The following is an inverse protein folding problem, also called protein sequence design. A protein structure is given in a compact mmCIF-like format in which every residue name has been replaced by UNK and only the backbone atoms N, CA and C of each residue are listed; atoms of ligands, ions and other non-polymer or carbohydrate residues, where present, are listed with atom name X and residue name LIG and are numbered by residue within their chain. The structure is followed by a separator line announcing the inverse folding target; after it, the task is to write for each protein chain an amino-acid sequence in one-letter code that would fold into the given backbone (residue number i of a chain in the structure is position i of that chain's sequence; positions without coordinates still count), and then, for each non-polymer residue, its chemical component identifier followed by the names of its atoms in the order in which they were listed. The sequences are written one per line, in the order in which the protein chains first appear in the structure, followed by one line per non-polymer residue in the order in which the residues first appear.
data_IF_916288314376
#
_entry.id   IF_916288314376
#
_cell.length_a   1.000
_cell.length_b   1.000
_cell.length_c   1.000
_cell.angle_alpha   90.00
_cell.angle_beta   90.00
_cell.angle_gamma   90.00
#
_symmetry.space_group_name_H-M   'P 1'
#
loop_
_entity.id
_entity.type
_entity.pdbx_description
1 polymer ?
#
# COMPACT_ATOMS: atom_id res chain seq x y z
N UNK A 1 -12.50 3.75 10.20
CA UNK A 1 -13.19 2.96 8.99
C UNK A 1 -13.00 1.89 9.91
N UNK A 2 -14.04 0.97 10.09
CA UNK A 2 -13.85 -0.82 10.56
C UNK A 2 -13.34 -1.26 9.67
N UNK A 3 -12.08 -2.47 9.89
CA UNK A 3 -11.69 -3.50 9.45
C UNK A 3 -12.77 -3.86 8.40
N UNK A 4 -13.51 -4.38 8.93
CA UNK A 4 -14.94 -5.27 7.87
C UNK A 4 -15.21 -4.23 6.61
N UNK A 5 -14.81 -3.13 6.76
CA UNK A 5 -15.70 -2.27 5.19
C UNK A 5 -14.09 -1.69 4.67
N UNK A 6 -13.13 -1.81 5.24
CA UNK A 6 -11.77 -1.75 4.35
C UNK A 6 -11.84 -2.87 3.55
N UNK A 7 -12.20 -4.14 4.09
CA UNK A 7 -12.14 -5.34 3.18
C UNK A 7 -13.06 -5.48 2.21
N UNK A 8 -14.37 -5.70 2.76
CA UNK A 8 -15.64 -5.05 1.61
C UNK A 8 -15.22 -4.29 -0.11
N UNK A 9 -14.55 -2.79 0.75
CA UNK A 9 -14.36 -1.86 -0.10
C UNK A 9 -12.76 -2.65 -0.88
N UNK A 10 -12.10 -3.09 -0.30
CA UNK A 10 -11.03 -3.37 -1.34
C UNK A 10 -11.38 -5.16 -2.17
N UNK A 11 -12.26 -5.50 -2.08
CA UNK A 11 -12.84 -6.93 -2.87
C UNK A 11 -13.44 -6.11 -3.87
N UNK A 12 -14.51 -5.38 -3.37
CA UNK A 12 -14.96 -4.73 -4.95
C UNK A 12 -14.05 -4.10 -5.63
N UNK A 13 -13.51 -3.40 -5.21
CA UNK A 13 -12.38 -2.70 -6.15
C UNK A 13 -11.31 -3.50 -6.50
N UNK A 14 -11.34 -4.73 -6.21
CA UNK A 14 -10.81 -5.61 -6.75
C UNK A 14 -10.72 -6.54 -7.84
N UNK A 15 -12.33 -6.72 -7.71
CA UNK A 15 -13.08 -7.76 -8.68
C UNK A 15 -12.91 -6.60 -9.63
N UNK A 16 -13.71 -5.09 -9.72
CA UNK A 16 -13.99 -3.97 -10.81
C UNK A 16 -12.39 -4.62 -11.47
N UNK A 17 -11.30 -4.37 -11.33
CA UNK A 17 -10.13 -4.32 -11.91
C UNK A 17 -9.02 -5.36 -11.44
N UNK A 18 -8.03 -5.63 -12.06
CA UNK A 18 -7.06 -6.62 -11.54
C UNK A 18 -6.15 -5.94 -10.63
N UNK A 19 -6.36 -5.43 -9.40
CA UNK A 19 -5.55 -5.17 -8.54
C UNK A 19 -4.47 -5.49 -7.95
N UNK A 20 -3.22 -5.11 -8.18
CA UNK A 20 -1.69 -5.85 -7.80
C UNK A 20 -1.71 -5.47 -6.55
N UNK A 21 -0.79 -6.41 -5.90
CA UNK A 21 -0.09 -6.13 -4.55
C UNK A 21 -0.04 -4.78 -4.01
N UNK A 22 1.01 -3.88 -4.72
CA UNK A 22 1.20 -2.36 -5.07
C UNK A 22 0.10 -1.84 -4.78
N UNK A 23 -1.10 -2.07 -5.46
CA UNK A 23 -2.26 -1.60 -5.22
C UNK A 23 -3.22 -1.31 -4.20
N UNK A 24 -3.22 -2.56 -3.46
CA UNK A 24 -4.26 -2.78 -2.65
C UNK A 24 -3.34 -1.85 -1.36
N UNK A 25 -1.64 -2.27 -1.24
CA UNK A 25 -1.18 -1.83 -0.54
C UNK A 25 -1.60 -0.33 0.42
N UNK A 26 -1.35 0.51 -1.47
CA UNK A 26 -1.64 1.64 -1.12
C UNK A 26 -3.52 2.33 -0.27
N UNK A 27 -4.17 1.62 -1.40
CA UNK A 27 -5.82 1.71 -0.68
C UNK A 27 -5.75 1.53 0.76
N UNK A 28 -4.91 0.33 0.98
CA UNK A 28 -5.19 -0.23 2.54
C UNK A 28 -4.83 0.67 3.34
N UNK A 29 -3.93 1.44 2.85
CA UNK A 29 -3.05 2.46 3.75
C UNK A 29 -3.75 3.82 3.46
N UNK A 30 -4.12 4.17 2.52
CA UNK A 30 -5.21 5.41 2.59
C UNK A 30 -5.91 5.46 3.78
N UNK A 31 -6.73 4.33 3.97
CA UNK A 31 -7.57 4.23 4.94
C UNK A 31 -7.04 3.50 6.32
N UNK A 32 -5.98 3.21 6.45
CA UNK A 32 -5.38 3.03 7.54
C UNK A 32 -4.30 4.06 8.76
N UNK A 33 -3.99 4.76 7.21
CA UNK A 33 -2.71 5.75 7.80
C UNK A 33 -1.84 5.49 8.28
N UNK A 34 -1.44 3.86 8.53
CA UNK A 34 -0.53 3.30 9.65
C UNK A 34 0.45 1.88 8.52
N UNK A 35 1.27 2.43 8.21
CA UNK A 35 2.07 1.32 7.43
C UNK A 35 2.16 -0.18 8.09
N UNK A 36 2.40 -0.30 9.48
CA UNK A 36 2.39 -1.42 10.84
C UNK A 36 0.95 -1.71 10.46
N UNK A 37 0.01 -1.02 10.39
CA UNK A 37 -1.43 -1.67 10.17
C UNK A 37 -2.04 -2.06 9.20
N UNK A 38 -1.22 -1.62 8.12
CA UNK A 38 -1.20 -2.59 6.70
C UNK A 38 -0.93 -3.63 6.67
N UNK A 39 0.37 -3.69 7.34
CA UNK A 39 1.35 -5.14 7.28
C UNK A 39 0.36 -5.97 7.96
N UNK A 40 0.02 -5.47 9.09
CA UNK A 40 -0.97 -6.55 10.14
C UNK A 40 -2.39 -6.85 9.26
N UNK A 41 -2.72 -6.27 8.96
CA UNK A 41 -3.82 -6.12 7.63
C UNK A 41 -3.29 -6.74 6.35
N UNK A 42 -2.66 -7.25 5.86
CA UNK A 42 -2.07 -8.21 4.92
C UNK A 42 -1.61 -10.06 5.34
N UNK A 43 -1.33 -9.58 6.56
CA UNK A 43 -0.89 -10.81 7.33
C UNK A 43 -2.15 -11.72 7.80
N UNK A 44 -2.77 -10.67 8.76
CA UNK A 44 -3.61 -11.66 9.89
C UNK A 44 -5.40 -11.46 8.64
N UNK A 45 -5.75 -10.91 7.77
CA UNK A 45 -7.04 -10.69 6.97
C UNK A 45 -6.80 -11.02 5.59
N UNK A 46 -5.50 -10.54 5.03
CA UNK A 46 -5.15 -11.11 3.37
C UNK A 46 -4.57 -12.29 3.62
N UNK A 47 -4.60 -12.75 4.62
CA UNK A 47 -3.44 -14.32 4.77
C UNK A 47 -2.13 -14.21 4.41
N UNK A 48 -1.38 -12.96 3.91
CA UNK A 48 -0.24 -13.04 3.16
C UNK A 48 0.82 -13.27 3.99
N UNK A 49 2.12 -13.88 3.43
CA UNK A 49 3.15 -14.10 4.56
C UNK A 49 3.79 -13.25 4.69
N UNK A 50 4.31 -13.20 5.94
CA UNK A 50 5.12 -11.87 6.86
C UNK A 50 6.36 -11.19 5.68
N UNK A 51 6.96 -12.15 5.22
CA UNK A 51 7.66 -11.63 4.25
C UNK A 51 7.28 -11.03 2.90
N UNK A 52 6.19 -11.12 2.36
CA UNK A 52 6.01 -10.70 1.40
C UNK A 52 4.88 -9.54 2.05
N UNK A 53 4.57 -9.50 2.66
CA UNK A 53 3.95 -7.75 3.47
C UNK A 53 5.04 -6.65 3.41
N UNK A 54 5.72 -7.34 4.19
CA UNK A 54 7.45 -6.36 4.33
C UNK A 54 7.87 -5.90 3.46
N UNK A 55 8.09 -6.87 1.82
CA UNK A 55 8.70 -6.94 0.57
C UNK A 55 7.92 -5.48 0.04
N UNK A 56 6.20 -6.08 -0.35
CA UNK A 56 5.40 -4.59 -0.28
C UNK A 56 5.53 -3.36 0.23
N UNK A 57 5.51 -3.30 1.44
CA UNK A 57 5.82 -2.14 2.56
C UNK A 57 7.09 -1.47 2.29
N UNK A 58 8.38 -2.02 2.10
CA UNK A 58 9.19 -1.27 1.60
C UNK A 58 8.65 -0.90 0.45
N UNK A 59 8.62 -1.69 -0.75
CA UNK A 59 8.63 -0.91 -1.86
C UNK A 59 7.94 -0.23 -2.24
N UNK A 60 6.73 0.49 -1.38
CA UNK A 60 5.76 1.18 -1.46
C UNK A 60 6.32 2.31 -1.02
N UNK A 61 6.86 2.66 0.28
CA UNK A 61 7.88 3.33 1.09
C UNK A 61 9.15 3.81 0.42
N UNK A 62 10.42 3.14 0.09
CA UNK A 62 11.34 3.34 -0.43
C UNK A 62 10.66 3.80 -2.35
N UNK A 63 9.91 3.48 -2.81
CA UNK A 63 9.90 4.25 -4.08
C UNK A 63 9.34 5.82 -3.94
N UNK A 64 8.36 5.74 -2.82
CA UNK A 64 7.69 6.97 -2.19
C UNK A 64 9.42 7.92 -1.96
N UNK A 65 10.15 7.63 -1.06
CA UNK A 65 11.47 8.33 -0.98
C UNK A 65 12.17 8.78 -2.13
N UNK A 66 12.53 7.87 -3.10
CA UNK A 66 12.99 8.19 -4.31
C UNK A 66 13.01 8.90 -5.43
N UNK A 67 10.84 8.86 -5.60
CA UNK A 67 10.30 9.95 -6.12
C UNK A 67 10.24 11.21 -5.28
N UNK A 68 10.48 11.31 -4.38
CA UNK A 68 10.71 12.32 -3.57
C UNK A 68 11.95 13.09 -3.78
N UNK A 69 13.22 12.24 -3.84
CA UNK A 69 14.50 13.03 -3.69
C UNK A 69 14.56 12.88 -5.23
N UNK A 70 14.15 12.91 -6.01
CA UNK A 70 14.28 13.49 -7.59
C UNK A 70 13.13 14.45 -7.68
N UNK A 71 12.15 14.59 -6.83
CA UNK A 71 11.71 16.23 -7.43
C UNK A 71 12.17 16.72 -6.57
N UNK A 72 12.83 17.23 -5.76
CA UNK A 72 13.78 17.87 -4.86
C UNK A 72 15.30 18.13 -5.43
N UNK A 73 15.33 17.59 -6.42
CA UNK A 73 16.50 17.82 -6.95
C UNK A 73 16.53 19.47 -7.20
N UNK A 74 17.44 20.55 -7.37
CA UNK A 74 17.69 21.70 -7.43
C UNK A 74 18.38 21.80 -8.34
N UNK A 75 17.88 21.86 -10.05
CA UNK A 75 18.09 21.75 -11.13
C UNK A 75 17.15 21.78 -12.68
N UNK A 76 16.09 20.90 -12.28
CA UNK A 76 15.21 20.26 -13.55
C UNK A 76 13.69 21.09 -13.29
N UNK A 77 14.33 22.83 -13.81
CA UNK A 77 13.10 23.16 -14.05
C UNK A 77 13.03 23.09 -15.60
N UNK A 78 11.57 22.42 -15.66
CA UNK A 78 11.35 22.58 -17.40
C UNK A 78 11.23 23.84 -17.54
#
# INVERSE_FOLDING_TARGET
MSVDLVLKKLHTESNYKRMGDHRKFKFVLDHLNSTDAVISFFIEVLKYKRYQANKIAYNVVYHKKYYQNQLNKPGQVN
#
